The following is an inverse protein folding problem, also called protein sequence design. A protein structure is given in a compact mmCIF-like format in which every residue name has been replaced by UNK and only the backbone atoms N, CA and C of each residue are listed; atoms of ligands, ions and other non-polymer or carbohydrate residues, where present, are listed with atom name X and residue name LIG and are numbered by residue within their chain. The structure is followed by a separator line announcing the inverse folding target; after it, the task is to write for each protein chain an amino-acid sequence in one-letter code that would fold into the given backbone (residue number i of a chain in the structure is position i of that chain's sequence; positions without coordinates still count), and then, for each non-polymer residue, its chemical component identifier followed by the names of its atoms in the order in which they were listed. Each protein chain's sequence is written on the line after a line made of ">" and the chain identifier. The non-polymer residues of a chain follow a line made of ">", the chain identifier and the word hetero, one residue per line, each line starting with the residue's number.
data_IF_451963815822
#
_entry.id   IF_451963815822
#
_cell.length_a   1.000
_cell.length_b   1.000
_cell.length_c   1.000
_cell.angle_alpha   90.00
_cell.angle_beta   90.00
_cell.angle_gamma   90.00
#
_symmetry.space_group_name_H-M   'P 1'
#
loop_
_entity.id
_entity.type
_entity.pdbx_description
1 polymer ?
#
# COMPACT_ATOMS: atom_id res chain seq x y z
N UNK A 1 24.84 -6.46 3.06
CA UNK A 1 24.00 -5.70 1.89
C UNK A 1 23.64 -4.14 2.04
N UNK A 2 24.01 -3.43 0.90
CA UNK A 2 23.28 -2.37 0.90
C UNK A 2 22.05 -1.97 2.04
N UNK A 3 21.87 -1.07 2.78
CA UNK A 3 20.53 -0.77 3.14
C UNK A 3 20.13 0.41 2.76
N UNK A 4 18.72 -0.58 1.97
CA UNK A 4 17.72 0.76 0.87
C UNK A 4 17.13 1.54 1.81
N UNK A 5 16.97 2.40 1.86
CA UNK A 5 16.53 3.91 2.80
C UNK A 5 14.95 3.90 2.12
N UNK A 6 13.88 3.21 2.92
CA UNK A 6 12.69 3.32 2.68
C UNK A 6 11.99 4.51 3.35
N UNK A 7 11.72 4.95 2.29
CA UNK A 7 10.38 6.33 2.57
C UNK A 7 8.83 5.54 2.44
N UNK A 8 8.22 6.32 3.58
CA UNK A 8 6.53 6.00 3.80
C UNK A 8 6.14 7.79 3.41
N UNK A 9 5.23 7.32 3.35
CA UNK A 9 4.07 8.15 3.19
C UNK A 9 2.44 8.03 4.03
N UNK A 10 2.04 8.68 4.50
CA UNK A 10 0.69 8.83 4.93
C UNK A 10 -0.10 9.43 4.51
N UNK A 11 -1.35 9.39 4.66
CA UNK A 11 -2.83 10.40 4.34
C UNK A 11 -3.27 10.42 2.81
N UNK A 12 -2.49 9.59 2.07
CA UNK A 12 -2.66 9.00 0.85
C UNK A 12 -4.13 8.61 0.68
N UNK A 13 -5.01 8.74 -0.63
CA UNK A 13 -5.88 7.94 -0.62
C UNK A 13 -5.24 6.86 -1.65
N UNK A 14 -5.81 5.68 -1.57
CA UNK A 14 -6.03 4.82 -2.64
C UNK A 14 -7.17 4.01 -3.26
N UNK A 15 -7.11 3.26 -4.92
CA UNK A 15 -8.27 2.86 -5.38
C UNK A 15 -7.92 1.66 -5.71
N UNK A 16 -8.76 0.89 -5.58
CA UNK A 16 -8.67 -0.56 -6.00
C UNK A 16 -9.24 -1.00 -7.72
N UNK A 17 -9.24 -1.72 -8.28
CA UNK A 17 -9.40 -1.80 -9.88
C UNK A 17 -9.10 -3.70 -9.71
N UNK A 18 -10.23 -4.07 -10.69
CA UNK A 18 -9.62 -5.56 -11.18
C UNK A 18 -8.80 -5.26 -12.29
N UNK A 19 -7.92 -4.88 -12.73
CA UNK A 19 -7.08 -4.80 -13.54
C UNK A 19 -5.80 -3.86 -13.08
N UNK A 20 -4.91 -4.65 -13.78
CA UNK A 20 -3.39 -3.94 -14.18
C UNK A 20 -2.99 -2.70 -14.62
N UNK A 21 -3.81 -1.29 -14.13
CA UNK A 21 -4.03 -0.28 -15.16
C UNK A 21 -2.15 0.41 -15.54
N UNK A 22 -2.08 -0.14 -16.52
CA UNK A 22 -1.03 0.89 -16.93
C UNK A 22 -1.57 1.67 -18.35
N UNK A 23 -2.40 2.57 -17.68
CA UNK A 23 -2.93 3.36 -19.22
C UNK A 23 -2.82 5.19 -18.22
N UNK A 24 -2.02 5.71 -18.87
CA UNK A 24 -1.69 7.28 -18.56
C UNK A 24 -3.62 7.72 -18.33
N UNK A 25 -4.26 7.48 -19.48
CA UNK A 25 -5.82 8.26 -19.12
C UNK A 25 -6.45 7.70 -18.07
N UNK A 26 -6.73 6.04 -17.87
CA UNK A 26 -6.91 5.50 -16.31
C UNK A 26 -6.98 6.03 -15.40
N UNK A 27 -5.03 6.13 -15.07
CA UNK A 27 -4.58 7.20 -13.74
C UNK A 27 -5.10 8.22 -13.65
N UNK A 28 -4.99 9.04 -14.66
CA UNK A 28 -5.21 10.91 -14.83
C UNK A 28 -6.73 10.62 -14.27
N UNK A 29 -7.88 10.30 -15.14
CA UNK A 29 -8.94 9.65 -14.52
C UNK A 29 -9.25 9.29 -12.76
N UNK A 30 -8.85 8.45 -12.39
CA UNK A 30 -8.59 7.91 -10.87
C UNK A 30 -8.05 8.84 -10.28
N UNK A 31 -6.95 10.07 -10.00
CA UNK A 31 -6.94 10.75 -9.81
C UNK A 31 -7.43 12.15 -9.67
N UNK A 32 -8.01 12.43 -10.88
CA UNK A 32 -8.51 13.54 -10.97
C UNK A 32 -10.52 13.79 -10.09
N UNK A 33 -10.87 12.72 -10.26
CA UNK A 33 -11.75 12.41 -9.80
C UNK A 33 -12.24 11.27 -8.28
N UNK A 34 -11.14 10.66 -7.91
CA UNK A 34 -11.26 10.09 -6.75
C UNK A 34 -9.87 10.49 -5.89
N UNK A 35 -9.10 11.59 -5.96
CA UNK A 35 -8.13 12.03 -5.46
C UNK A 35 -6.83 10.90 -4.83
N UNK A 36 -7.09 9.38 -5.77
CA UNK A 36 -5.99 8.49 -5.57
C UNK A 36 -4.67 8.36 -5.92
N UNK A 37 -4.13 8.75 -4.75
CA UNK A 37 -2.49 8.79 -5.52
C UNK A 37 -1.95 7.53 -6.00
N UNK A 38 -2.63 6.46 -5.22
CA UNK A 38 -2.32 4.88 -5.78
C UNK A 38 -3.21 4.31 -6.48
N UNK A 39 -3.05 3.03 -7.19
CA UNK A 39 -4.18 2.15 -7.61
C UNK A 39 -3.70 0.27 -7.38
N UNK A 40 -4.22 0.10 -6.75
CA UNK A 40 -3.84 -1.17 -6.64
C UNK A 40 -5.39 -2.26 -6.93
N UNK A 41 -5.00 -4.31 -7.05
CA UNK A 41 -5.71 -5.08 -7.28
C UNK A 41 -6.51 -5.11 -6.17
N UNK A 42 -6.35 -5.55 -4.70
CA UNK A 42 -6.85 -6.40 -3.84
C UNK A 42 -7.58 -5.58 -2.70
N UNK A 43 -6.54 -4.81 -2.38
CA UNK A 43 -7.15 -3.62 -1.16
C UNK A 43 -8.14 -3.33 -0.47
N UNK A 44 -8.96 -3.00 -1.39
CA UNK A 44 -10.47 -2.29 -0.88
C UNK A 44 -11.15 -4.01 -0.73
N UNK A 45 -11.04 -4.62 -1.56
CA UNK A 45 -11.59 -6.44 -1.29
C UNK A 45 -11.15 -7.01 -0.20
N UNK A 46 -9.96 -6.74 0.20
CA UNK A 46 -9.59 -7.41 1.32
C UNK A 46 -10.29 -6.76 2.79
N UNK A 47 -10.54 -5.15 2.41
CA UNK A 47 -10.61 -4.53 3.41
C UNK A 47 -12.15 -4.33 3.40
N UNK A 48 -13.08 -4.60 2.73
CA UNK A 48 -14.60 -4.84 2.84
C UNK A 48 -14.90 -6.17 3.79
N UNK A 49 -14.02 -7.28 3.53
CA UNK A 49 -13.74 -8.48 3.98
C UNK A 49 -14.14 -8.43 5.23
N UNK A 50 -12.68 -7.76 5.74
CA UNK A 50 -12.45 -7.82 6.89
C UNK A 50 -12.98 -6.93 7.73
N UNK A 51 -14.11 -5.71 7.30
CA UNK A 51 -14.52 -4.48 7.68
C UNK A 51 -16.10 -5.73 8.29
N UNK A 52 -16.46 -5.98 7.24
CA UNK A 52 -17.52 -7.24 7.22
C UNK A 52 -17.83 -8.33 8.44
N UNK A 53 -16.61 -8.49 8.61
CA UNK A 53 -16.25 -10.22 9.80
C UNK A 53 -16.13 -9.27 11.17
N UNK A 54 -16.02 -7.55 11.47
CA UNK A 54 -15.86 -7.13 12.42
C UNK A 54 -14.73 -6.81 12.60
N UNK A 55 -13.97 -6.97 11.80
CA UNK A 55 -12.06 -6.50 12.05
C UNK A 55 -11.99 -4.65 11.99
N UNK A 56 -12.05 -3.96 13.11
CA UNK A 56 -12.55 -2.34 12.43
C UNK A 56 -10.79 -1.62 12.68
N UNK A 57 -9.84 -2.46 13.20
CA UNK A 57 -8.24 -1.90 13.45
C UNK A 57 -7.52 -2.31 12.19
N UNK A 58 -7.91 -1.74 10.83
CA UNK A 58 -6.97 -2.16 9.26
C UNK A 58 -6.01 -1.19 9.12
N UNK A 59 -5.28 -2.03 9.01
CA UNK A 59 -4.05 -0.79 8.38
C UNK A 59 -3.11 -1.47 6.75
N UNK A 60 -2.93 -0.76 5.99
CA UNK A 60 -2.34 -1.48 4.58
C UNK A 60 -1.01 -0.58 4.59
N UNK A 61 -0.15 -1.69 4.06
CA UNK A 61 0.89 -1.39 3.48
C UNK A 61 0.99 -1.75 1.58
N UNK A 62 1.43 -0.47 1.34
CA UNK A 62 1.48 -0.67 -0.21
C UNK A 62 2.70 -0.22 -0.92
N UNK A 63 3.52 -1.26 -1.56
CA UNK A 63 4.79 -0.40 -2.20
C UNK A 63 4.63 -0.10 -3.57
N UNK A 64 5.35 0.95 -4.01
CA UNK A 64 4.87 1.50 -5.42
C UNK A 64 5.94 0.56 -6.41
N UNK A 65 5.52 0.07 -6.97
CA UNK A 65 6.11 -0.82 -8.24
C UNK A 65 6.19 0.07 -9.34
N UNK A 66 5.08 0.92 -9.51
CA UNK A 66 5.12 1.59 -11.03
C UNK A 66 4.21 3.03 -11.31
N UNK A 67 4.34 3.12 -12.56
CA UNK A 67 3.90 4.29 -12.30
C UNK A 67 2.07 4.54 -12.98
N UNK A 68 1.68 3.43 -13.38
CA UNK A 68 0.35 2.91 -13.77
C UNK A 68 -0.22 4.14 -15.26
N UNK A 69 1.01 3.78 -16.25
CA UNK A 69 1.06 4.07 -17.15
C UNK A 69 2.35 5.39 -17.58
N UNK A 70 2.71 5.70 -16.55
CA UNK A 70 3.73 7.05 -16.59
C UNK A 70 4.94 6.80 -17.53
N UNK A 71 5.82 7.54 -16.98
CA UNK A 71 7.03 7.44 -18.43
C UNK A 71 8.27 6.18 -18.07
N UNK A 72 8.00 5.29 -18.85
CA UNK A 72 8.82 4.27 -18.85
C UNK A 72 10.31 3.50 -18.49
N UNK A 73 10.55 5.48 -18.76
CA UNK A 73 12.19 5.47 -18.12
C UNK A 73 13.00 4.59 -17.04
N UNK A 74 11.63 3.77 -16.40
CA UNK A 74 11.91 3.62 -15.48
C UNK A 74 11.32 1.78 -15.28
N UNK A 75 12.18 0.73 -15.19
CA UNK A 75 11.53 -0.66 -14.90
C UNK A 75 10.92 -0.80 -14.14
N UNK A 76 9.77 -1.81 -14.00
CA UNK A 76 9.09 -1.84 -13.36
C UNK A 76 9.68 -2.42 -11.43
N UNK A 77 9.43 -1.52 -10.54
CA UNK A 77 9.96 -1.98 -9.49
C UNK A 77 9.50 -2.44 -8.52
N UNK A 78 8.94 -3.75 -8.81
CA UNK A 78 8.20 -4.85 -8.52
C UNK A 78 9.01 -5.41 -7.44
N UNK A 79 10.13 -5.57 -7.64
CA UNK A 79 10.88 -6.17 -6.14
C UNK A 79 11.14 -4.94 -5.22
N UNK A 80 11.40 -4.19 -5.25
CA UNK A 80 11.85 -3.00 -4.54
C UNK A 80 10.08 -2.44 -3.68
N UNK A 81 9.37 -2.76 -4.50
CA UNK A 81 7.92 -2.19 -3.73
C UNK A 81 7.44 -3.39 -2.40
N UNK A 82 7.96 -4.86 -3.04
CA UNK A 82 7.46 -5.75 -2.26
C UNK A 82 8.58 -5.82 -1.01
N UNK A 83 9.36 -5.75 -1.32
CA UNK A 83 10.37 -5.77 -0.15
C UNK A 83 9.83 -4.62 1.15
N UNK A 84 10.21 -3.33 0.30
CA UNK A 84 9.96 -2.61 1.06
C UNK A 84 8.14 -2.07 2.14
N UNK A 85 7.21 -2.89 1.61
CA UNK A 85 6.17 -3.19 2.02
C UNK A 85 6.07 -4.04 3.28
N UNK A 86 7.06 -5.29 3.10
CA UNK A 86 7.20 -6.39 3.81
C UNK A 86 7.99 -6.02 5.12
N UNK A 87 9.08 -4.93 4.71
CA UNK A 87 10.12 -4.70 5.48
C UNK A 87 9.45 -3.88 6.71
N UNK A 88 8.60 -2.65 6.15
CA UNK A 88 7.62 -1.86 6.78
C UNK A 88 6.65 -2.88 7.61
N UNK A 89 5.65 -3.83 7.32
CA UNK A 89 5.21 -4.16 8.07
C UNK A 89 5.45 -5.60 9.23
N UNK A 90 6.65 -5.73 8.72
CA UNK A 90 7.83 -6.77 9.72
C UNK A 90 7.53 -5.86 11.26
N UNK A 91 8.47 -4.81 10.71
CA UNK A 91 8.69 -3.43 12.04
C UNK A 91 7.63 -3.00 12.16
N UNK A 92 6.72 -2.79 11.79
CA UNK A 92 5.49 -2.12 12.66
C UNK A 92 4.61 -3.59 13.71
N UNK A 93 4.89 -4.28 13.03
CA UNK A 93 4.33 -5.85 14.28
C UNK A 93 5.15 -5.89 15.31
N UNK A 94 6.89 -5.71 14.70
CA UNK A 94 7.20 -5.54 16.57
C UNK A 94 7.09 -4.46 17.33
N UNK A 95 7.36 -3.37 16.56
CA UNK A 95 6.63 -1.84 17.20
C UNK A 95 5.47 -2.03 18.27
N UNK A 96 4.27 -2.81 17.62
CA UNK A 96 3.06 -2.89 17.84
C UNK A 96 3.34 -3.73 19.17
N UNK A 97 3.72 -4.98 19.01
CA UNK A 97 4.21 -6.01 19.87
C UNK A 97 4.95 -5.81 21.49
N UNK A 98 5.63 -4.85 20.72
CA UNK A 98 6.47 -4.25 22.22
C UNK A 98 5.70 -2.73 22.61
N UNK A 99 4.80 -2.32 22.25
CA UNK A 99 4.29 -1.25 22.97
C UNK A 99 3.63 -1.42 24.06
N UNK A 100 3.65 -0.88 25.25
CA UNK A 100 2.68 -0.61 26.70
C UNK A 100 1.08 -0.86 26.55
N UNK A 101 0.50 -0.47 25.26
CA UNK A 101 -0.89 -0.63 24.79
C UNK A 101 -1.15 -2.02 24.78
N UNK A 102 -0.46 -2.56 23.57
CA UNK A 102 -0.59 -3.95 23.45
C UNK A 102 -0.29 -4.95 25.09
N UNK A 103 0.63 -4.82 25.41
CA UNK A 103 1.51 -5.25 26.61
C UNK A 103 -0.02 -5.24 27.98
N UNK A 104 -0.64 -4.29 28.33
CA UNK A 104 -1.56 -3.95 28.93
C UNK A 104 -2.97 -4.09 28.16
N UNK A 105 -3.25 -5.11 27.51
CA UNK A 105 -4.54 -5.59 26.85
C UNK A 105 -4.57 -7.37 27.21
N UNK A 106 -3.56 -7.41 27.85
CA UNK A 106 -3.61 -8.99 28.14
C UNK A 106 -3.16 -9.38 29.66
#
# INVERSE_FOLDING_TARGET
>A
MPTQSTSYCQGLSSSTADIYVQNAAIREFIYTHFKASTVDEETAAVTLVALSNGVENIIVFRGISNTAGGSTAYKSYSYLGSVNAVNVAVEFIGAVGTSKASIAAY
#
